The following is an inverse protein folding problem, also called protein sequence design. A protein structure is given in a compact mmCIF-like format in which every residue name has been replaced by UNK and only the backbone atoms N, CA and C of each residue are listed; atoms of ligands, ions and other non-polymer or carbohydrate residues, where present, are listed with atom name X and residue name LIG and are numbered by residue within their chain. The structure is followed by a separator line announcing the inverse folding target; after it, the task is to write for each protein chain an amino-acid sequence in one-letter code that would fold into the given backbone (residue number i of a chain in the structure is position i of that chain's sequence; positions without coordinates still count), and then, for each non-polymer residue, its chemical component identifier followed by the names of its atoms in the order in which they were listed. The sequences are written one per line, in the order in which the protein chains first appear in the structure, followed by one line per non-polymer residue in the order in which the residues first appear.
data_IF_300544848190
#
_entry.id   IF_300544848190
#
_cell.length_a   1.000
_cell.length_b   1.000
_cell.length_c   1.000
_cell.angle_alpha   90.00
_cell.angle_beta   90.00
_cell.angle_gamma   90.00
#
_symmetry.space_group_name_H-M   'P 1'
#
loop_
_entity.id
_entity.type
_entity.pdbx_description
1 polymer ?
#
# COMPACT_ATOMS: atom_id res chain seq x y z
N UNK A 1 -20.46 75.07 -59.77
CA UNK A 1 -21.33 73.41 -60.20
C UNK A 1 -20.08 72.60 -59.57
N UNK A 2 -20.06 71.49 -58.46
CA UNK A 2 -19.85 70.55 -58.17
C UNK A 2 -18.35 70.08 -57.93
N UNK A 3 -17.50 69.67 -57.13
CA UNK A 3 -17.79 68.48 -56.03
C UNK A 3 -16.54 68.29 -55.29
N UNK A 4 -17.25 68.43 -53.88
CA UNK A 4 -16.11 67.71 -52.73
C UNK A 4 -15.81 66.59 -53.01
N UNK A 5 -14.88 66.11 -52.86
CA UNK A 5 -14.54 64.42 -52.98
C UNK A 5 -12.99 64.02 -51.45
N UNK A 6 -14.18 63.39 -50.94
CA UNK A 6 -13.04 62.80 -49.93
C UNK A 6 -12.23 61.73 -49.88
N UNK A 7 -11.09 61.58 -49.56
CA UNK A 7 -10.05 60.83 -48.91
C UNK A 7 -9.91 60.27 -48.09
N UNK A 8 -10.69 59.26 -47.37
CA UNK A 8 -10.82 58.75 -46.04
C UNK A 8 -9.65 57.51 -46.16
N UNK A 9 -8.65 57.14 -45.52
CA UNK A 9 -7.97 56.38 -45.25
C UNK A 9 -8.21 55.35 -44.32
N UNK A 10 -8.17 54.46 -44.97
CA UNK A 10 -8.94 53.20 -44.34
C UNK A 10 -7.92 52.53 -43.30
N UNK A 11 -8.04 52.77 -42.08
CA UNK A 11 -6.74 52.03 -41.37
C UNK A 11 -7.76 50.52 -40.37
N UNK A 12 -6.54 49.66 -40.69
CA UNK A 12 -7.45 48.23 -40.48
C UNK A 12 -7.68 47.83 -38.92
N UNK A 13 -9.28 47.74 -38.81
CA UNK A 13 -9.49 47.51 -37.91
C UNK A 13 -9.34 46.63 -36.97
N UNK A 14 -8.22 45.59 -37.37
CA UNK A 14 -7.49 44.42 -36.45
C UNK A 14 -6.50 45.49 -35.23
N UNK A 15 -6.04 46.53 -35.38
CA UNK A 15 -4.99 47.26 -34.54
C UNK A 15 -5.27 48.04 -33.83
N UNK A 16 -6.70 48.38 -33.69
CA UNK A 16 -7.70 49.60 -32.34
C UNK A 16 -7.79 48.70 -31.60
N UNK A 17 -8.31 47.43 -31.77
CA UNK A 17 -8.78 45.97 -31.03
C UNK A 17 -7.79 45.90 -29.62
N UNK A 18 -6.35 45.87 -30.41
CA UNK A 18 -5.09 45.29 -29.29
C UNK A 18 -4.96 46.28 -28.59
N UNK A 19 -5.68 47.46 -28.93
CA UNK A 19 -4.87 48.28 -28.05
C UNK A 19 -6.20 49.06 -26.91
N UNK A 20 -7.08 48.33 -27.14
CA UNK A 20 -8.13 48.48 -26.22
C UNK A 20 -8.58 47.47 -24.77
N UNK A 21 -7.66 46.17 -25.19
CA UNK A 21 -7.58 45.02 -24.32
C UNK A 21 -6.30 44.92 -23.05
N UNK A 22 -5.51 45.88 -23.58
CA UNK A 22 -4.30 46.04 -22.67
C UNK A 22 -4.22 47.22 -21.40
N UNK A 23 -5.94 48.08 -21.53
CA UNK A 23 -6.13 48.96 -20.94
C UNK A 23 -6.87 48.98 -19.56
N UNK A 24 -7.19 47.56 -19.27
CA UNK A 24 -8.46 46.91 -18.54
C UNK A 24 -7.63 45.90 -17.72
N UNK A 25 -6.26 46.03 -17.23
CA UNK A 25 -5.89 44.85 -16.48
C UNK A 25 -4.65 45.41 -15.39
N UNK A 26 -5.08 46.79 -15.20
CA UNK A 26 -4.65 47.86 -14.48
C UNK A 26 -5.47 48.27 -13.42
N UNK A 27 -6.45 48.12 -13.22
CA UNK A 27 -7.49 48.28 -11.73
C UNK A 27 -7.75 47.60 -11.09
N UNK A 28 -7.64 46.94 -10.12
CA UNK A 28 -7.71 45.58 -8.81
C UNK A 28 -7.36 45.35 -8.02
N UNK A 29 -5.93 46.06 -7.42
CA UNK A 29 -5.55 46.38 -6.03
C UNK A 29 -5.45 47.12 -5.19
N UNK A 30 -6.99 46.84 -4.42
CA UNK A 30 -7.23 47.69 -3.45
C UNK A 30 -8.18 47.51 -2.56
N UNK A 31 -8.41 46.76 -1.68
CA UNK A 31 -9.31 45.92 -0.88
C UNK A 31 -9.59 45.17 0.75
N UNK A 32 -8.71 46.14 1.49
CA UNK A 32 -9.02 46.35 3.26
C UNK A 32 -8.83 44.20 3.86
N UNK A 33 -7.77 44.68 4.36
CA UNK A 33 -7.64 43.66 5.31
C UNK A 33 -8.30 44.41 6.55
N UNK A 34 -9.08 43.26 7.47
CA UNK A 34 -9.95 43.51 8.86
C UNK A 34 -9.28 42.64 9.71
N UNK A 35 -8.60 44.03 10.45
CA UNK A 35 -7.78 43.71 11.59
C UNK A 35 -8.63 43.64 12.57
N UNK A 36 -9.64 42.60 13.41
CA UNK A 36 -10.48 42.82 14.52
C UNK A 36 -9.66 42.37 15.88
N UNK A 37 -8.96 43.95 16.60
CA UNK A 37 -8.80 43.85 17.84
C UNK A 37 -9.77 42.92 18.71
N UNK A 38 -9.76 41.89 19.53
CA UNK A 38 -10.41 41.53 20.37
C UNK A 38 -10.22 41.73 21.47
N UNK A 39 -10.56 42.94 22.49
CA UNK A 39 -10.16 43.75 23.66
C UNK A 39 -9.75 42.10 24.71
N UNK A 40 -8.55 42.40 25.32
CA UNK A 40 -8.41 41.49 26.41
C UNK A 40 -8.77 42.21 27.08
N UNK A 41 -9.77 41.94 28.07
CA UNK A 41 -10.45 41.66 29.53
C UNK A 41 -10.65 40.39 30.27
N UNK A 42 -9.37 40.74 31.60
CA UNK A 42 -9.03 39.84 32.54
C UNK A 42 -10.75 40.05 33.07
N UNK A 43 -10.97 38.59 33.70
CA UNK A 43 -12.47 38.43 34.34
C UNK A 43 -11.48 36.96 35.83
N UNK A 44 -11.67 36.95 36.69
CA UNK A 44 -11.27 35.93 37.41
C UNK A 44 -11.17 34.62 37.17
N UNK A 45 -10.00 33.64 37.62
CA UNK A 45 -10.41 32.43 37.91
C UNK A 45 -11.37 31.42 38.41
N UNK A 46 -11.56 30.50 38.13
CA UNK A 46 -11.50 29.26 39.03
C UNK A 46 -10.77 27.78 37.94
N UNK A 47 -10.67 27.31 39.35
CA UNK A 47 -9.53 26.29 38.59
C UNK A 47 -10.12 24.91 39.26
N UNK A 48 -10.07 24.16 38.30
CA UNK A 48 -10.87 22.79 38.42
C UNK A 48 -10.49 21.70 37.06
N UNK A 49 -9.38 20.92 37.10
CA UNK A 49 -8.43 20.45 36.48
C UNK A 49 -9.19 19.35 35.79
N UNK A 50 -9.03 19.09 34.51
CA UNK A 50 -8.69 17.99 34.27
C UNK A 50 -7.67 18.08 33.17
N UNK A 51 -6.39 17.36 33.13
CA UNK A 51 -5.29 16.82 32.07
C UNK A 51 -5.47 16.15 31.07
N UNK A 52 -4.89 16.92 30.01
CA UNK A 52 -5.43 15.79 28.57
C UNK A 52 -4.94 16.19 27.25
N UNK A 53 -3.98 16.13 26.69
CA UNK A 53 -3.32 15.97 25.58
C UNK A 53 -4.02 17.04 24.50
N UNK A 54 -4.18 18.24 24.21
CA UNK A 54 -3.83 18.44 22.99
C UNK A 54 -3.09 18.40 22.05
N UNK A 55 -2.49 17.62 20.62
CA UNK A 55 -1.56 17.71 19.85
C UNK A 55 -1.57 16.18 18.77
N UNK A 56 -1.80 16.48 17.95
CA UNK A 56 -1.63 15.14 16.99
C UNK A 56 -2.67 14.39 15.75
N UNK A 57 -3.94 15.28 15.63
CA UNK A 57 -4.87 15.19 15.01
C UNK A 57 -4.44 14.37 13.22
N UNK A 58 -3.08 14.69 12.56
CA UNK A 58 -2.81 14.62 11.36
C UNK A 58 -1.84 13.27 11.58
N UNK A 59 -1.75 12.87 12.57
CA UNK A 59 -0.91 10.98 12.63
C UNK A 59 -1.81 10.07 12.74
N UNK A 60 -3.34 9.98 12.65
CA UNK A 60 -4.46 9.02 13.17
C UNK A 60 -4.50 8.23 11.73
N UNK A 61 -4.88 8.93 10.45
CA UNK A 61 -5.82 8.54 9.39
C UNK A 61 -5.12 7.11 9.00
N UNK A 62 -3.98 6.99 8.95
CA UNK A 62 -3.34 6.34 8.36
C UNK A 62 -2.52 4.56 9.04
N UNK A 63 -2.84 4.72 10.36
CA UNK A 63 -2.87 3.42 10.83
C UNK A 63 -3.53 2.19 11.17
N UNK A 64 -3.12 1.04 11.18
CA UNK A 64 -3.96 -0.63 10.92
C UNK A 64 -5.35 -0.53 11.52
N UNK A 65 -5.53 -0.93 12.65
CA UNK A 65 -5.16 -1.62 13.40
C UNK A 65 -4.71 -3.10 13.99
N UNK A 66 -4.22 -3.43 14.72
CA UNK A 66 -3.78 -4.90 14.87
C UNK A 66 -3.69 -5.48 16.46
N UNK A 67 -4.71 -5.07 16.88
CA UNK A 67 -5.08 -5.77 18.54
C UNK A 67 -4.88 -7.19 18.26
N UNK A 68 -4.00 -7.49 19.67
CA UNK A 68 -3.42 -8.88 20.15
C UNK A 68 -4.83 -10.05 20.29
N UNK A 69 -5.70 -9.60 20.32
CA UNK A 69 -7.08 -10.26 20.46
C UNK A 69 -8.16 -10.90 19.16
N UNK A 70 -6.99 -10.28 17.98
CA UNK A 70 -7.44 -10.98 16.56
C UNK A 70 -7.12 -12.43 16.42
N UNK A 71 -7.87 -12.91 15.49
CA UNK A 71 -7.38 -14.27 15.27
C UNK A 71 -6.01 -14.07 14.32
N UNK A 72 -4.83 -15.01 14.23
CA UNK A 72 -3.69 -15.16 14.10
C UNK A 72 -4.07 -14.75 12.14
N UNK A 73 -4.81 -15.65 11.51
CA UNK A 73 -5.08 -15.28 10.23
C UNK A 73 -5.55 -13.99 10.01
N UNK A 74 -6.23 -13.38 10.69
CA UNK A 74 -6.70 -11.41 10.80
C UNK A 74 -5.39 -11.12 10.92
N UNK A 75 -4.75 -11.12 11.65
CA UNK A 75 -3.47 -10.56 12.28
C UNK A 75 -2.58 -10.65 10.79
N UNK A 76 -2.49 -11.76 10.53
CA UNK A 76 -1.65 -11.75 9.28
C UNK A 76 -1.88 -11.02 8.10
N UNK A 77 -3.51 -10.94 7.82
CA UNK A 77 -3.72 -10.05 6.39
C UNK A 77 -3.62 -8.21 6.96
N UNK A 78 -3.69 -7.98 8.06
CA UNK A 78 -3.24 -6.66 8.97
C UNK A 78 -2.10 -6.35 8.48
N UNK A 79 -1.23 -7.42 9.30
CA UNK A 79 0.54 -6.83 9.17
C UNK A 79 0.79 -7.19 7.85
N UNK A 80 0.30 -8.21 6.41
CA UNK A 80 0.74 -7.76 5.17
C UNK A 80 -0.02 -6.79 4.58
N UNK A 81 -1.29 -5.94 4.40
CA UNK A 81 -1.49 -4.80 4.64
C UNK A 81 -1.19 -3.56 4.97
N UNK A 82 -0.67 -3.75 5.94
CA UNK A 82 0.43 -2.36 6.63
C UNK A 82 1.65 -2.30 5.92
N UNK A 83 2.48 -3.69 5.49
CA UNK A 83 3.45 -3.27 4.58
C UNK A 83 3.46 -2.77 3.40
N UNK A 84 2.29 -3.07 2.44
CA UNK A 84 1.86 -2.12 1.38
C UNK A 84 1.45 -0.48 1.07
N UNK A 85 1.43 -0.18 2.57
CA UNK A 85 1.48 1.29 2.75
C UNK A 85 1.90 1.70 2.10
N UNK A 86 2.01 3.46 1.05
CA UNK A 86 2.70 4.11 0.80
C UNK A 86 2.80 3.59 -0.97
N UNK A 87 2.33 2.25 -1.53
CA UNK A 87 2.75 1.91 -2.57
C UNK A 87 2.07 2.41 -3.54
N UNK A 88 3.01 3.30 -4.89
CA UNK A 88 2.22 3.78 -5.67
C UNK A 88 1.05 3.02 -6.53
N UNK A 89 0.20 3.64 -6.87
CA UNK A 89 -0.89 3.26 -7.82
C UNK A 89 -0.67 3.01 -9.16
N UNK A 90 -0.56 1.47 -9.74
CA UNK A 90 -0.70 1.31 -11.43
C UNK A 90 -1.34 0.57 -11.30
N UNK A 91 -2.21 0.43 -12.47
CA UNK A 91 -3.22 0.13 -13.45
C UNK A 91 -2.50 -1.16 -13.77
N UNK A 92 -3.54 -2.23 -13.15
CA UNK A 92 -2.83 -3.79 -13.68
C UNK A 92 -1.96 -4.31 -12.63
N UNK A 93 -1.31 -3.25 -11.75
CA UNK A 93 -0.09 -3.44 -11.19
C UNK A 93 0.05 -4.47 -10.26
N UNK A 94 0.48 -4.91 -9.40
CA UNK A 94 0.57 -6.65 -8.54
C UNK A 94 1.53 -6.53 -7.43
N UNK A 95 3.11 -5.27 -7.69
CA UNK A 95 3.89 -4.99 -7.20
C UNK A 95 4.40 -4.00 -6.20
N UNK A 96 5.56 -4.17 -5.35
CA UNK A 96 6.02 -2.70 -4.15
C UNK A 96 6.70 -1.42 -5.62
N UNK A 97 6.39 -1.75 -6.79
CA UNK A 97 6.76 -0.67 -7.73
C UNK A 97 5.43 -0.24 -8.03
N UNK A 98 4.57 -0.82 -8.02
CA UNK A 98 3.07 -0.19 -8.43
C UNK A 98 2.04 -1.26 -8.09
N UNK A 99 0.79 -1.37 -7.69
CA UNK A 99 -0.44 -2.00 -7.55
C UNK A 99 -1.67 -1.12 -7.94
N UNK A 100 -2.47 -1.67 -8.17
CA UNK A 100 -3.92 -1.18 -8.07
C UNK A 100 -4.90 -2.13 -7.20
N UNK A 101 -6.36 -1.43 -7.16
CA UNK A 101 -7.08 -1.87 -5.83
C UNK A 101 -7.47 -3.64 -5.81
N UNK A 102 -7.43 -4.20 -6.78
CA UNK A 102 -7.85 -5.37 -7.26
C UNK A 102 -6.69 -6.55 -6.74
N UNK A 103 -5.59 -5.67 -7.45
CA UNK A 103 -3.60 -6.54 -7.30
C UNK A 103 -3.85 -6.09 -5.73
N UNK A 104 -3.72 -5.16 -5.06
CA UNK A 104 -3.83 -5.14 -3.66
C UNK A 104 -4.14 -5.94 -2.84
N UNK A 105 -5.49 -6.21 -2.99
CA UNK A 105 -6.47 -7.32 -2.03
C UNK A 105 -5.60 -8.89 -2.77
N UNK A 106 -5.78 -8.74 -3.95
CA UNK A 106 -5.26 -10.03 -4.43
C UNK A 106 -3.63 -10.37 -3.83
N UNK A 107 -2.58 -9.37 -3.83
CA UNK A 107 -1.53 -9.83 -2.51
C UNK A 107 -1.67 -9.92 -1.51
N UNK A 108 -2.30 -9.06 -1.03
CA UNK A 108 -2.47 -9.26 0.82
C UNK A 108 -3.02 -10.87 1.28
N UNK A 109 -3.95 -11.44 0.03
CA UNK A 109 -4.69 -12.60 0.38
C UNK A 109 -3.57 -13.59 0.12
N UNK A 110 -2.72 -13.25 -1.17
CA UNK A 110 -2.06 -14.63 -1.21
C UNK A 110 -0.37 -14.41 -0.56
N UNK A 111 -0.52 -13.67 0.07
CA UNK A 111 0.88 -13.25 0.58
C UNK A 111 1.26 -13.60 2.20
N UNK A 112 -0.44 -13.35 2.66
CA UNK A 112 -0.66 -13.68 4.58
C UNK A 112 -1.18 -15.21 4.71
N UNK A 113 -2.07 -15.61 3.62
CA UNK A 113 -2.71 -16.61 3.88
C UNK A 113 -2.93 -17.78 2.84
N UNK A 114 -2.16 -17.26 1.44
CA UNK A 114 -2.42 -17.96 0.59
C UNK A 114 -3.47 -18.62 -0.27
N UNK A 115 -4.81 -17.99 0.02
CA UNK A 115 -5.89 -17.42 -0.95
C UNK A 115 -5.50 -16.40 -2.15
N UNK A 116 -5.93 -17.20 -3.34
CA UNK A 116 -5.91 -16.45 -4.58
C UNK A 116 -7.11 -15.95 -5.27
N UNK A 117 -7.22 -14.37 -4.63
CA UNK A 117 -8.49 -14.04 -5.11
C UNK A 117 -8.28 -13.94 -6.94
N UNK A 118 -9.67 -13.61 -7.67
CA UNK A 118 -9.61 -13.30 -8.59
C UNK A 118 -8.85 -12.22 -9.21
N UNK A 119 -8.80 -11.61 -10.24
CA UNK A 119 -7.74 -10.60 -10.55
C UNK A 119 -8.54 -9.78 -10.98
N UNK A 120 -9.84 -9.19 -10.81
CA UNK A 120 -10.34 -7.63 -11.24
C UNK A 120 -12.13 -7.69 -9.72
N UNK A 121 -12.04 -6.15 -9.68
CA UNK A 121 -12.66 -5.96 -8.48
C UNK A 121 -14.07 -6.72 -8.63
N UNK A 122 -14.48 -6.63 -9.57
CA UNK A 122 -15.92 -7.49 -10.08
C UNK A 122 -16.04 -8.88 -9.50
N UNK A 123 -14.82 -9.57 -10.51
CA UNK A 123 -15.14 -11.14 -10.18
C UNK A 123 -14.95 -11.13 -8.72
N UNK A 124 -13.72 -10.46 -7.79
CA UNK A 124 -13.72 -10.39 -6.49
C UNK A 124 -14.88 -9.96 -6.10
N UNK A 125 -15.49 -9.28 -6.45
CA UNK A 125 -16.99 -9.22 -5.55
C UNK A 125 -18.31 -10.39 -5.60
N UNK A 126 -18.01 -11.42 -7.15
CA UNK A 126 -18.58 -12.06 -7.21
C UNK A 126 -18.35 -13.78 -6.46
N UNK A 127 -16.73 -13.78 -6.37
CA UNK A 127 -15.78 -14.82 -5.75
C UNK A 127 -16.14 -14.82 -3.95
N UNK A 128 -16.69 -13.33 -3.27
CA UNK A 128 -16.74 -13.56 -1.91
C UNK A 128 -18.31 -13.48 -1.77
N UNK A 129 -19.32 -13.73 -0.72
CA UNK A 129 -20.47 -13.97 -0.40
C UNK A 129 -20.48 -12.62 0.26
N UNK A 130 -21.73 -12.32 -0.27
CA UNK A 130 -22.13 -10.74 0.21
C UNK A 130 -22.73 -10.82 1.78
N UNK A 131 -22.15 -9.72 1.81
CA UNK A 131 -22.94 -9.35 3.40
C UNK A 131 -23.13 -7.87 3.76
N UNK A 132 -23.84 -7.84 4.74
CA UNK A 132 -24.60 -6.42 5.63
C UNK A 132 -23.38 -5.54 5.75
N UNK A 133 -23.54 -4.34 4.87
CA UNK A 133 -22.17 -3.18 5.90
C UNK A 133 -22.02 -3.24 7.38
N UNK A 134 -23.12 -3.93 8.46
CA UNK A 134 -22.99 -3.50 9.94
C UNK A 134 -22.60 -4.96 10.27
N UNK A 135 -21.99 -6.12 9.03
CA UNK A 135 -21.50 -7.45 9.67
C UNK A 135 -20.07 -7.16 9.32
N UNK A 136 -19.44 -6.05 8.86
CA UNK A 136 -18.02 -5.99 8.16
C UNK A 136 -16.96 -6.51 9.55
N UNK A 137 -16.22 -7.39 9.53
CA UNK A 137 -15.45 -7.49 10.11
C UNK A 137 -14.04 -7.42 9.50
N UNK A 138 -12.55 -7.48 10.37
CA UNK A 138 -11.14 -7.18 9.21
C UNK A 138 -11.09 -8.35 8.37
N UNK A 139 -10.10 -7.67 7.36
CA UNK A 139 -10.09 -8.99 6.54
C UNK A 139 -11.18 -9.06 5.26
N UNK A 140 -12.69 -8.58 5.33
CA UNK A 140 -13.84 -8.09 4.48
C UNK A 140 -13.33 -7.35 3.17
N UNK A 141 -13.84 -7.76 2.14
CA UNK A 141 -13.99 -6.83 0.90
C UNK A 141 -14.99 -5.42 0.57
N UNK A 142 -14.72 -4.79 0.72
CA UNK A 142 -15.98 -3.58 -0.07
C UNK A 142 -15.57 -3.11 -1.20
N UNK A 143 -16.25 -3.04 -1.58
CA UNK A 143 -16.83 -2.63 -3.60
C UNK A 143 -17.64 -1.25 -3.61
N UNK A 144 -16.99 -0.94 -4.56
CA UNK A 144 -17.37 0.33 -4.72
C UNK A 144 -17.38 0.80 -6.55
N UNK A 145 -18.59 1.71 -6.62
CA UNK A 145 -18.89 2.09 -8.02
C UNK A 145 -18.58 3.67 -8.31
N UNK A 146 -16.91 3.64 -8.71
CA UNK A 146 -16.34 4.79 -9.07
C UNK A 146 -16.53 5.16 -10.42
N UNK A 147 -16.70 4.24 -11.58
CA UNK A 147 -16.61 4.48 -12.83
C UNK A 147 -18.34 4.08 -13.11
N UNK A 148 -18.30 4.19 -14.37
CA UNK A 148 -19.98 4.27 -14.98
C UNK A 148 -21.15 3.08 -14.89
N UNK A 149 -20.30 1.96 -14.80
CA UNK A 149 -20.87 0.73 -14.35
C UNK A 149 -20.32 -0.56 -13.48
N UNK A 150 -20.77 -1.15 -13.03
CA UNK A 150 -20.34 -2.32 -11.63
C UNK A 150 -20.23 -1.92 -10.73
N UNK A 151 -19.08 -2.90 -10.38
CA UNK A 151 -17.97 -2.53 -9.18
C UNK A 151 -16.99 -2.22 -10.29
N UNK A 152 -16.09 -1.31 -9.70
CA UNK A 152 -15.49 -0.76 -10.43
C UNK A 152 -14.01 -0.52 -9.14
N UNK A 153 -14.26 -0.23 -8.00
CA UNK A 153 -12.76 -0.31 -7.21
C UNK A 153 -13.35 -1.00 -5.64
N UNK A 154 -12.20 -1.61 -5.22
CA UNK A 154 -12.14 -2.44 -4.09
C UNK A 154 -11.54 -1.88 -3.29
N UNK A 155 -11.59 -2.21 -1.72
CA UNK A 155 -10.58 -2.17 -0.78
C UNK A 155 -11.07 -2.89 0.49
N UNK A 156 -10.02 -3.37 1.62
CA UNK A 156 -10.29 -4.70 2.47
C UNK A 156 -10.36 -3.48 3.85
N UNK A 157 -11.40 -4.14 4.46
CA UNK A 157 -11.94 -3.71 5.49
C UNK A 157 -10.69 -3.49 6.78
N UNK A 158 -10.10 -2.87 7.38
CA UNK A 158 -9.50 -2.72 8.59
C UNK A 158 -9.99 -2.24 10.15
N UNK A 159 -10.99 -2.52 10.04
CA UNK A 159 -11.70 -2.40 10.85
C UNK A 159 -12.04 -0.95 12.08
N UNK A 160 -13.28 -0.32 13.06
CA UNK A 160 -13.47 0.59 13.25
C UNK A 160 -13.82 2.19 12.13
N UNK A 161 -14.90 0.99 11.32
CA UNK A 161 -14.92 1.69 10.03
C UNK A 161 -14.16 2.34 8.50
N UNK A 162 -13.06 1.82 8.49
CA UNK A 162 -11.89 2.09 7.67
C UNK A 162 -12.06 0.91 7.04
N UNK A 163 -11.07 1.37 5.65
CA UNK A 163 -10.53 0.30 4.43
C UNK A 163 -9.01 1.11 3.95
N UNK A 164 -8.40 -0.37 3.63
CA UNK A 164 -7.19 -0.06 3.02
C UNK A 164 -7.14 -0.16 1.79
N UNK A 165 -6.91 0.49 0.41
CA UNK A 165 -7.11 0.15 -0.77
C UNK A 165 -5.91 1.43 -1.40
N UNK A 166 -5.87 1.31 -2.34
CA UNK A 166 -4.91 2.14 -3.68
C UNK A 166 -5.61 2.61 -4.35
N UNK A 167 -4.96 4.03 -3.60
CA UNK A 167 -6.13 5.04 -4.42
C UNK A 167 -4.89 5.57 -5.96
N UNK A 168 -5.83 6.11 -6.77
CA UNK A 168 -5.35 6.21 -8.05
C UNK A 168 -4.24 7.69 -7.93
N UNK A 169 -4.40 8.50 -7.40
CA UNK A 169 -3.55 9.94 -6.84
C UNK A 169 -2.38 9.55 -5.55
N UNK A 170 -2.67 8.52 -4.73
CA UNK A 170 -2.36 8.76 -3.40
C UNK A 170 -1.95 7.75 -3.52
N UNK A 171 -1.65 6.62 -3.92
CA UNK A 171 -1.23 4.78 -3.55
C UNK A 171 -2.17 4.06 -2.90
N UNK A 172 -1.15 3.16 -1.85
CA UNK A 172 -2.27 2.70 -1.02
C UNK A 172 -1.99 3.45 0.35
N UNK A 173 -3.60 3.51 0.66
CA UNK A 173 -3.84 4.23 2.03
C UNK A 173 -4.95 3.38 3.14
N UNK A 174 -5.28 4.06 3.93
CA UNK A 174 -6.69 3.88 4.69
C UNK A 174 -7.62 5.25 4.93
N UNK A 175 -8.63 4.66 4.22
CA UNK A 175 -9.42 6.01 4.03
C UNK A 175 -10.93 5.44 4.98
N UNK A 176 -11.83 6.66 5.43
CA UNK A 176 -13.05 6.32 6.46
C UNK A 176 -13.86 5.93 5.21
N UNK A 177 -14.68 4.81 5.71
CA UNK A 177 -15.88 4.56 4.73
C UNK A 177 -17.05 5.70 4.90
N UNK A 178 -17.11 6.82 6.01
CA UNK A 178 -17.67 7.62 6.05
C UNK A 178 -17.38 8.89 5.53
N UNK A 179 -16.03 8.91 5.19
CA UNK A 179 -15.87 9.98 3.72
C UNK A 179 -17.13 10.34 2.75
N UNK A 180 -17.33 11.14 2.32
CA UNK A 180 -18.62 11.36 1.75
C UNK A 180 -18.59 10.93 0.38
N UNK A 181 -17.23 10.51 -0.53
CA UNK A 181 -16.89 9.79 -1.38
C UNK A 181 -17.42 8.50 -1.26
N UNK A 182 -16.45 7.89 -0.37
CA UNK A 182 -17.10 6.60 -0.08
C UNK A 182 -18.17 6.39 0.17
N UNK A 183 -19.31 6.95 1.49
CA UNK A 183 -20.31 6.75 1.24
C UNK A 183 -20.99 6.45 0.18
N UNK A 184 -21.01 7.45 -0.76
CA UNK A 184 -21.65 7.57 -2.03
C UNK A 184 -21.67 6.69 -3.12
N UNK A 185 -20.29 6.21 -2.77
CA UNK A 185 -20.39 4.76 -3.90
C UNK A 185 -19.65 3.73 -3.72
N UNK A 186 -19.81 3.65 -2.79
CA UNK A 186 -20.18 2.40 -1.97
C UNK A 186 -21.28 1.57 -2.13
N UNK A 187 -20.92 0.07 -2.45
CA UNK A 187 -21.84 -0.82 -3.77
C UNK A 187 -22.28 -2.27 -2.64
N UNK A 188 -21.39 -2.79 -2.62
CA UNK A 188 -21.73 -3.49 -1.58
C UNK A 188 -20.22 -4.27 -0.54
N UNK A 189 -20.48 -5.24 -0.02
CA UNK A 189 -19.64 -5.48 0.82
C UNK A 189 -19.73 -7.79 0.57
N UNK A 190 -18.37 -7.95 0.59
CA UNK A 190 -18.18 -9.24 0.89
C UNK A 190 -17.23 -9.73 1.53
N UNK A 191 -17.25 -11.45 2.31
CA UNK A 191 -16.83 -11.99 2.69
C UNK A 191 -16.31 -13.13 1.80
N UNK A 192 -14.89 -13.53 2.49
CA UNK A 192 -13.70 -14.62 1.62
C UNK A 192 -14.04 -15.54 2.48
N UNK A 193 -14.73 -17.02 1.67
CA UNK A 193 -15.16 -17.74 2.17
C UNK A 193 -14.13 -18.84 2.93
N UNK A 194 -12.99 -19.22 1.78
CA UNK A 194 -11.83 -19.26 2.80
C UNK A 194 -10.85 -19.05 3.46
N UNK A 195 -11.37 -17.89 4.13
CA UNK A 195 -10.71 -16.75 4.89
C UNK A 195 -11.84 -16.79 6.44
N UNK A 196 -13.02 -16.94 6.10
CA UNK A 196 -13.93 -16.65 7.10
C UNK A 196 -14.18 -18.66 8.08
N UNK A 197 -13.65 -19.35 7.20
CA UNK A 197 -13.53 -21.07 7.99
C UNK A 197 -12.39 -20.79 8.74
N UNK A 198 -11.19 -20.34 8.45
CA UNK A 198 -10.06 -20.44 9.16
C UNK A 198 -10.53 -20.15 10.29
N UNK A 199 -11.12 -18.26 10.70
CA UNK A 199 -11.17 -17.72 12.15
C UNK A 199 -12.16 -18.48 12.49
N UNK A 200 -13.55 -18.90 11.67
CA UNK A 200 -14.61 -19.30 12.24
C UNK A 200 -14.48 -20.75 13.14
N UNK A 201 -13.57 -21.16 13.06
CA UNK A 201 -13.01 -22.78 14.05
C UNK A 201 -13.99 -23.64 13.15
N UNK A 202 -14.39 -23.81 11.84
CA UNK A 202 -14.43 -24.34 10.68
C UNK A 202 -14.08 -26.22 10.47
N UNK A 203 -12.87 -25.49 9.85
CA UNK A 203 -11.69 -26.44 9.51
C UNK A 203 -11.39 -27.68 10.14
N UNK A 204 -12.41 -28.53 10.92
CA UNK A 204 -11.91 -29.84 11.36
C UNK A 204 -12.68 -30.80 11.78
N UNK A 205 -14.25 -30.05 10.94
CA UNK A 205 -15.52 -31.40 10.68
C UNK A 205 -16.18 -31.54 8.95
N UNK A 206 -14.91 -32.04 8.17
CA UNK A 206 -15.62 -32.77 7.32
C UNK A 206 -16.06 -34.05 7.61
N UNK A 207 -17.36 -34.33 8.23
CA UNK A 207 -17.67 -35.76 8.38
C UNK A 207 -18.39 -36.35 6.77
N UNK A 208 -17.83 -36.95 6.23
CA UNK A 208 -18.06 -37.45 5.43
C UNK A 208 -19.64 -37.81 4.90
N UNK A 209 -20.36 -37.07 3.78
CA UNK A 209 -22.10 -37.74 3.57
C UNK A 209 -21.74 -37.70 2.19
N UNK A 210 -21.61 -38.93 1.07
CA UNK A 210 -21.56 -39.41 0.22
C UNK A 210 -23.13 -39.77 0.42
N UNK A 211 -24.58 -39.11 -1.08
CA UNK A 211 -25.39 -39.66 -1.37
C UNK A 211 -25.31 -38.91 -2.60
N UNK A 212 -25.73 -39.17 -3.86
CA UNK A 212 -26.21 -39.65 -4.67
C UNK A 212 -28.13 -39.77 -4.98
N UNK A 213 -28.45 -39.18 -6.12
CA UNK A 213 -29.55 -39.35 -7.38
C UNK A 213 -30.82 -38.81 -7.58
N UNK A 214 -31.02 -39.07 -8.57
CA UNK A 214 -32.01 -38.45 -9.13
C UNK A 214 -32.62 -37.14 -9.31
N UNK A 215 -32.88 -36.36 -10.38
CA UNK A 215 -32.79 -36.28 -11.63
C UNK A 215 -33.83 -36.60 -12.82
N UNK A 216 -34.04 -35.80 -13.47
CA UNK A 216 -34.82 -35.47 -14.83
C UNK A 216 -34.11 -34.41 -15.73
N UNK A 217 -34.46 -35.34 -17.38
CA UNK A 217 -33.98 -34.10 -17.88
C UNK A 217 -34.46 -33.00 -18.22
N UNK A 218 -34.13 -32.24 -19.39
CA UNK A 218 -34.84 -32.10 -20.64
C UNK A 218 -33.32 -31.44 -21.59
N UNK A 219 -33.86 -31.30 -22.97
CA UNK A 219 -32.65 -31.38 -24.33
C UNK A 219 -33.08 -29.90 -25.01
N UNK A 220 -31.45 -29.56 -25.17
CA UNK A 220 -31.45 -28.58 -26.61
C UNK A 220 -30.07 -28.48 -26.73
N UNK A 221 -29.75 -29.33 -28.37
CA UNK A 221 -28.21 -28.97 -28.73
C UNK A 221 -27.63 -27.73 -28.94
N UNK A 222 -26.59 -27.10 -28.81
CA UNK A 222 -25.99 -27.05 -30.00
C UNK A 222 -24.64 -26.65 -30.21
N UNK A 223 -23.75 -26.83 -31.08
CA UNK A 223 -22.24 -26.92 -31.49
C UNK A 223 -21.77 -26.49 -32.50
N UNK A 224 -20.70 -25.32 -32.63
CA UNK A 224 -19.65 -25.85 -32.69
C UNK A 224 -18.49 -25.69 -31.82
N UNK A 225 -17.43 -26.12 -31.26
CA UNK A 225 -16.03 -26.85 -32.20
C UNK A 225 -14.80 -26.13 -32.17
N UNK A 226 -13.94 -26.55 -32.17
CA UNK A 226 -12.22 -25.89 -32.08
C UNK A 226 -11.52 -26.13 -31.01
N UNK A 227 -10.80 -26.83 -30.45
CA UNK A 227 -9.77 -27.02 -29.56
C UNK A 227 -8.90 -28.22 -29.90
N UNK A 228 -7.78 -27.54 -30.83
CA UNK A 228 -6.19 -28.60 -30.82
C UNK A 228 -5.77 -29.19 -29.45
N UNK A 229 -5.43 -30.14 -29.11
CA UNK A 229 -5.03 -31.00 -28.20
C UNK A 229 -3.62 -31.14 -28.60
N UNK A 230 -2.46 -31.19 -26.94
CA UNK A 230 -1.15 -31.49 -26.85
C UNK A 230 -0.96 -31.67 -26.31
N UNK A 231 -1.00 -32.92 -25.20
CA UNK A 231 -0.03 -33.15 -24.43
C UNK A 231 1.49 -34.10 -24.91
N UNK A 232 2.60 -33.81 -24.53
CA UNK A 232 3.72 -34.06 -24.44
C UNK A 232 4.71 -33.60 -24.06
N UNK A 233 6.33 -33.61 -23.20
CA UNK A 233 6.58 -34.56 -22.11
C UNK A 233 7.91 -34.65 -21.91
N UNK A 234 7.81 -33.90 -20.59
CA UNK A 234 9.25 -34.43 -19.77
C UNK A 234 10.47 -33.61 -20.43
N UNK A 235 11.21 -33.06 -19.25
CA UNK A 235 12.18 -33.38 -18.60
C UNK A 235 13.46 -32.24 -19.18
N UNK A 236 14.05 -31.90 -18.20
CA UNK A 236 15.62 -31.04 -18.53
C UNK A 236 15.63 -29.52 -18.63
N UNK A 237 16.13 -28.97 -17.04
CA UNK A 237 17.11 -28.48 -16.41
C UNK A 237 17.14 -26.68 -16.63
N UNK A 238 18.10 -26.20 -15.75
CA UNK A 238 17.69 -24.78 -14.53
C UNK A 238 18.50 -23.50 -15.45
N UNK A 239 17.94 -22.24 -15.65
CA UNK A 239 18.69 -21.19 -15.65
C UNK A 239 19.02 -20.67 -14.27
N UNK A 240 20.28 -21.21 -14.07
CA UNK A 240 20.60 -20.03 -12.77
C UNK A 240 20.77 -18.25 -13.36
N UNK A 241 20.12 -17.39 -12.29
CA UNK A 241 20.48 -16.47 -13.02
C UNK A 241 21.92 -15.57 -11.28
N UNK A 242 22.94 -15.58 -11.83
CA UNK A 242 23.78 -15.29 -10.74
C UNK A 242 23.29 -13.96 -10.04
N UNK A 243 23.24 -14.15 -7.97
CA UNK A 243 22.83 -12.22 -7.98
C UNK A 243 23.97 -11.58 -7.50
N UNK A 244 25.19 -11.65 -8.36
CA UNK A 244 26.31 -11.17 -8.00
C UNK A 244 26.80 -9.48 -8.42
N UNK A 245 26.25 -8.93 -8.65
CA UNK A 245 26.26 -8.00 -9.54
C UNK A 245 25.83 -6.59 -8.67
N UNK A 246 24.63 -6.91 -7.65
CA UNK A 246 23.73 -5.86 -6.85
C UNK A 246 24.88 -5.11 -5.82
N UNK A 247 25.70 -5.74 -4.90
CA UNK A 247 26.12 -5.35 -4.26
C UNK A 247 27.58 -4.84 -4.20
N UNK A 248 28.44 -5.18 -5.19
CA UNK A 248 29.83 -3.99 -5.98
C UNK A 248 29.54 -2.67 -6.34
N UNK A 249 28.03 -2.08 -6.75
CA UNK A 249 27.97 -1.12 -6.99
C UNK A 249 27.27 0.14 -5.88
N UNK A 250 26.90 -0.71 -4.25
CA UNK A 250 26.58 -0.15 -3.48
C UNK A 250 27.31 0.02 -2.18
N UNK A 251 28.63 -0.99 -2.49
CA UNK A 251 30.03 -0.68 -1.79
C UNK A 251 30.78 0.20 -2.64
N UNK A 252 30.44 1.10 -3.47
CA UNK A 252 31.45 1.62 -3.96
C UNK A 252 31.34 3.12 -3.90
N UNK A 253 29.69 3.77 -3.41
CA UNK A 253 29.13 4.79 -3.32
C UNK A 253 29.39 5.16 -1.97
N UNK A 254 28.95 4.96 -1.02
CA UNK A 254 29.62 4.99 0.45
C UNK A 254 31.02 4.82 0.65
N UNK A 255 32.05 4.79 -0.23
CA UNK A 255 33.30 4.64 0.15
C UNK A 255 33.68 6.38 -0.09
N UNK A 256 33.40 6.26 -1.64
CA UNK A 256 33.33 8.02 -2.57
C UNK A 256 32.83 9.25 -1.76
N UNK A 257 32.09 8.96 -1.02
CA UNK A 257 31.39 9.70 0.01
C UNK A 257 31.88 9.85 1.35
N UNK A 258 32.25 9.09 1.69
CA UNK A 258 33.12 9.32 3.00
C UNK A 258 34.59 10.10 3.22
N UNK A 259 35.29 9.11 1.84
CA UNK A 259 36.23 10.11 1.74
C UNK A 259 36.67 11.30 1.27
N UNK A 260 35.60 12.06 0.20
CA UNK A 260 35.84 13.48 0.24
C UNK A 260 34.61 14.21 1.25
N UNK A 261 34.49 13.52 2.09
CA UNK A 261 34.33 13.75 3.68
C UNK A 261 34.98 14.08 4.55
N UNK A 262 35.68 13.08 4.59
CA UNK A 262 37.14 13.56 5.19
C UNK A 262 38.56 14.45 4.90
N UNK A 263 38.28 14.51 3.45
CA UNK A 263 39.02 15.09 3.29
C UNK A 263 38.74 16.60 3.04
N UNK A 264 38.33 16.89 3.05
CA UNK A 264 37.22 18.22 2.98
C UNK A 264 37.20 18.97 4.47
N UNK A 265 37.31 17.69 5.23
CA UNK A 265 36.89 18.07 7.06
C UNK A 265 38.37 18.32 7.76
N UNK A 266 39.99 17.63 7.22
CA UNK A 266 41.06 18.36 7.49
C UNK A 266 41.60 19.20 6.92
N UNK A 267 41.19 20.07 6.03
CA UNK A 267 41.83 20.86 5.51
C UNK A 267 41.07 22.28 5.98
N UNK A 268 40.00 22.51 7.17
CA UNK A 268 39.42 22.91 7.47
C UNK A 268 39.40 23.32 9.48
N UNK A 269 40.32 22.77 9.81
CA UNK A 269 40.77 22.60 10.94
C UNK A 269 41.54 23.60 11.79
N UNK A 270 42.67 23.52 10.49
CA UNK A 270 43.43 24.47 11.49
C UNK A 270 43.50 25.99 11.74
N UNK A 271 42.98 26.48 12.34
CA UNK A 271 42.86 27.69 12.81
C UNK A 271 41.56 28.08 14.04
N UNK A 272 41.20 27.42 14.69
CA UNK A 272 40.46 27.92 15.93
C UNK A 272 40.90 27.36 17.54
N UNK A 273 40.68 27.61 18.55
CA UNK A 273 40.94 27.16 19.64
C UNK A 273 40.04 26.92 20.34
N UNK A 274 39.21 26.52 20.14
CA UNK A 274 37.69 25.82 20.70
C UNK A 274 37.82 24.31 20.49
N UNK A 275 38.82 23.58 20.18
CA UNK A 275 38.88 22.12 19.84
C UNK A 275 38.38 21.00 20.85
N UNK A 276 38.60 21.50 21.93
CA UNK A 276 38.13 20.14 23.10
C UNK A 276 36.89 19.83 23.51
N UNK A 277 35.71 20.58 23.19
CA UNK A 277 34.43 19.77 22.91
C UNK A 277 33.88 19.30 21.86
N UNK A 278 35.11 19.47 20.55
CA UNK A 278 34.20 18.29 19.50
C UNK A 278 35.11 16.91 19.71
N UNK A 279 36.21 16.85 20.18
CA UNK A 279 36.73 15.17 20.08
C UNK A 279 36.28 14.75 21.12
N UNK A 280 35.40 14.72 22.27
CA UNK A 280 34.67 14.26 23.39
C UNK A 280 33.23 13.36 22.34
N UNK A 281 32.65 14.39 21.85
CA UNK A 281 31.22 14.06 21.01
C UNK A 281 31.93 13.30 19.67
N UNK A 282 33.40 13.30 19.30
CA UNK A 282 33.71 12.15 18.04
C UNK A 282 34.07 10.55 19.12
N UNK A 283 34.11 10.65 20.13
CA UNK A 283 34.34 9.58 21.27
C UNK A 283 33.11 9.26 21.32
N UNK A 284 32.14 9.61 21.50
CA UNK A 284 30.67 8.64 22.32
C UNK A 284 30.18 8.99 21.07
N UNK A 285 30.23 9.63 19.40
CA UNK A 285 29.68 8.52 18.29
C UNK A 285 30.21 7.49 17.97
N UNK A 286 31.77 7.15 17.95
CA UNK A 286 32.43 5.91 17.85
C UNK A 286 32.10 4.98 18.96
N UNK A 287 31.92 5.41 20.10
CA UNK A 287 31.02 4.31 20.74
C UNK A 287 29.86 3.46 20.80
N UNK A 288 28.73 4.65 20.27
CA UNK A 288 27.77 4.36 19.51
C UNK A 288 27.88 3.63 18.08
N UNK A 289 28.92 4.01 17.63
CA UNK A 289 28.93 3.07 15.74
C UNK A 289 29.54 1.65 16.19
N UNK A 290 30.09 1.22 17.59
CA UNK A 290 30.59 0.36 17.36
C UNK A 290 29.51 -0.78 18.26
N UNK A 291 28.88 -0.29 19.07
CA UNK A 291 27.71 -0.29 19.84
C UNK A 291 26.66 -1.18 18.66
N UNK A 292 26.44 -0.57 17.25
CA UNK A 292 25.84 -1.16 16.29
C UNK A 292 26.19 -1.78 15.62
N UNK A 293 27.67 -1.98 15.11
CA UNK A 293 28.09 -3.07 14.75
C UNK A 293 27.86 -4.41 15.16
N UNK A 294 28.02 -4.26 16.71
CA UNK A 294 27.74 -5.70 17.74
C UNK A 294 26.79 -6.29 17.18
N UNK A 295 25.59 -5.37 17.79
CA UNK A 295 24.18 -5.65 17.71
C UNK A 295 23.88 -6.21 15.89
N UNK A 296 24.88 -5.84 14.68
CA UNK A 296 24.22 -6.40 13.29
C UNK A 296 25.06 -7.88 13.37
N UNK A 297 26.54 -7.90 13.79
CA UNK A 297 27.01 -8.95 14.33
C UNK A 297 25.97 -9.93 14.76
N UNK A 298 25.38 -9.48 16.35
CA UNK A 298 24.38 -10.14 17.00
C UNK A 298 23.01 -10.67 16.47
N UNK A 299 22.91 -9.96 15.51
CA UNK A 299 21.60 -10.57 14.24
C UNK A 299 21.90 -11.20 13.29
N UNK A 300 22.71 -11.26 12.97
CA UNK A 300 23.25 -12.68 11.54
C UNK A 300 23.47 -13.74 12.62
N UNK A 301 24.05 -13.61 14.12
CA UNK A 301 24.56 -15.13 14.65
C UNK A 301 23.10 -15.84 14.60
N UNK A 302 21.97 -14.93 14.68
CA UNK A 302 20.92 -15.09 15.15
C UNK A 302 20.22 -16.21 13.90
N UNK A 303 19.89 -15.07 12.36
CA UNK A 303 20.00 -15.52 11.18
C UNK A 303 20.83 -16.81 11.07
N UNK A 304 21.72 -17.16 11.08
CA UNK A 304 22.52 -18.78 11.18
C UNK A 304 22.12 -19.15 11.92
N UNK A 305 21.79 -19.10 12.78
CA UNK A 305 20.77 -20.15 13.76
C UNK A 305 19.78 -20.52 13.25
N UNK A 306 18.74 -19.95 12.88
CA UNK A 306 17.73 -20.08 11.98
C UNK A 306 17.70 -20.50 10.89
N UNK A 307 18.47 -20.68 10.10
CA UNK A 307 18.99 -20.92 8.65
C UNK A 307 19.68 -22.47 9.28
N UNK A 308 20.30 -22.77 10.26
CA UNK A 308 20.82 -24.11 10.41
C UNK A 308 18.97 -24.89 11.28
N UNK A 309 18.33 -24.30 12.03
CA UNK A 309 17.27 -24.82 12.38
C UNK A 309 16.12 -25.15 11.39
N UNK A 310 16.48 -24.37 10.40
CA UNK A 310 15.02 -24.46 8.76
C UNK A 310 15.81 -25.69 7.80
N UNK A 311 17.59 -26.14 7.97
CA UNK A 311 17.73 -27.38 7.56
C UNK A 311 17.73 -28.33 7.98
N UNK A 312 17.87 -28.14 9.70
CA UNK A 312 18.00 -29.56 10.72
C UNK A 312 16.14 -29.73 10.57
N UNK A 313 15.20 -29.20 10.19
CA UNK A 313 13.76 -29.65 9.71
C UNK A 313 13.04 -29.71 8.65
N UNK A 314 14.10 -29.32 7.35
CA UNK A 314 13.92 -29.79 6.37
C UNK A 314 14.41 -31.22 6.12
N UNK A 315 15.08 -31.74 6.41
CA UNK A 315 15.94 -33.24 6.81
C UNK A 315 15.24 -34.03 7.63
N UNK A 316 14.10 -33.80 8.99
CA UNK A 316 13.34 -34.37 9.32
C UNK A 316 12.15 -34.84 8.64
N UNK A 317 11.49 -33.52 7.86
CA UNK A 317 10.39 -33.94 6.84
C UNK A 317 10.76 -34.78 5.94
N UNK A 318 11.95 -34.85 5.52
CA UNK A 318 12.45 -35.37 4.02
C UNK A 318 12.51 -37.06 4.70
N UNK A 319 12.89 -37.41 5.61
CA UNK A 319 13.30 -38.59 6.23
C UNK A 319 12.06 -39.19 6.76
N UNK A 320 10.97 -38.01 6.92
CA UNK A 320 9.79 -38.79 7.73
C UNK A 320 8.61 -39.00 6.23
N UNK A 321 9.06 -37.97 5.31
CA UNK A 321 8.42 -38.40 3.90
C UNK A 321 9.04 -40.13 3.21
N UNK A 322 9.76 -40.18 3.36
CA UNK A 322 10.92 -41.40 2.62
C UNK A 322 10.59 -42.47 3.38
N UNK A 323 10.40 -42.43 5.03
CA UNK A 323 9.78 -43.53 5.77
C UNK A 323 8.30 -43.50 5.63
N UNK A 324 7.49 -42.75 5.27
CA UNK A 324 6.15 -43.34 4.53
C UNK A 324 6.27 -43.63 3.59
N UNK A 325 6.76 -43.17 2.50
CA UNK A 325 7.14 -43.86 0.92
C UNK A 325 7.59 -45.85 1.16
N UNK A 326 8.32 -45.74 2.05
CA UNK A 326 8.55 -47.42 2.29
C UNK A 326 7.52 -48.05 2.72
N UNK A 327 7.01 -47.52 3.73
CA UNK A 327 5.98 -48.11 4.59
C UNK A 327 4.50 -48.31 3.88
N UNK A 328 4.70 -47.78 2.27
CA UNK A 328 3.34 -47.51 1.27
C UNK A 328 3.82 -48.34 0.03
N UNK A 329 5.42 -49.20 -0.20
CA UNK A 329 5.82 -50.13 -1.04
C UNK A 329 6.56 -51.07 -0.69
N UNK A 330 6.58 -51.70 0.58
CA UNK A 330 6.61 -52.83 1.34
C UNK A 330 4.93 -53.62 1.25
#
# INVERSE_FOLDING_TARGET
MTTNRFLFLAMPVRLTLCLFVSALMVAGLSGCGSSRHVSAKRAASVSAAVSGKGSGASGASQRIDVSGSLPAETRRLLEEARRWMGTSYRYGGSTRSGVDCSGLTSQIFVNALQIKLPRSSAQQSEYCRRIDRSELMEGDLVFFRTGSKGVSHVGMYVGDGRIIHSSTSRGVIVSSLDESYYRRTYHSSGRVERYYAMISGKTGKNKGKTDKNKGKTDKRKDKPAGAPDLKQRMEESPVSVPAEDLDRLLAGVSRKVSEKVSEKVSEKVAADPKASKAVSVAADLTAVASAAADKEKAADRVRKALEKKRRDLEDIIDQKVDSVISDYFD
#
